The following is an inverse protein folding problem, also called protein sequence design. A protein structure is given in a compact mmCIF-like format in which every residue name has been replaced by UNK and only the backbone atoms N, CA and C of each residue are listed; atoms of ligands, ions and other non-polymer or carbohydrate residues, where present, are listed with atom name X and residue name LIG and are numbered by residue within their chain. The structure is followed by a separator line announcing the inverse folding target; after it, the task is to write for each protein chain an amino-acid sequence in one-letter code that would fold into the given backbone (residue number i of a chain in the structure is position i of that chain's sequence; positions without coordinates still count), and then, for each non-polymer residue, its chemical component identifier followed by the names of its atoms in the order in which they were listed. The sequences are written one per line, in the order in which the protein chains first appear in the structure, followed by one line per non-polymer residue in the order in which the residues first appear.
data_IF_984525657780
#
_entry.id   IF_984525657780
#
_cell.length_a   1.000
_cell.length_b   1.000
_cell.length_c   1.000
_cell.angle_alpha   90.00
_cell.angle_beta   90.00
_cell.angle_gamma   90.00
#
_symmetry.space_group_name_H-M   'P 1'
#
loop_
_entity.id
_entity.type
_entity.pdbx_description
1 polymer ?
#
# COMPACT_ATOMS: atom_id res chain seq x y z
N UNK A 1 1.04 -6.20 16.60
CA UNK A 1 2.55 -5.35 16.60
C UNK A 1 2.52 -4.00 16.18
N UNK A 2 3.05 -3.31 17.41
CA UNK A 2 3.02 -1.25 17.78
C UNK A 2 3.97 -0.99 16.71
N UNK A 3 3.14 -0.18 15.51
CA UNK A 3 4.24 0.78 14.80
C UNK A 3 4.77 2.20 16.12
N UNK A 4 5.83 2.20 16.65
CA UNK A 4 5.73 3.18 17.50
C UNK A 4 6.58 4.67 17.26
N UNK A 5 6.57 3.83 15.89
CA UNK A 5 7.15 5.89 14.95
C UNK A 5 6.84 5.94 13.35
N UNK A 6 6.32 7.10 13.00
CA UNK A 6 6.28 7.30 11.85
C UNK A 6 6.94 8.79 11.90
N UNK A 7 7.90 8.76 10.81
CA UNK A 7 8.90 9.47 10.85
C UNK A 7 8.06 10.60 9.19
N UNK A 8 7.90 11.33 9.03
CA UNK A 8 7.92 12.27 8.22
C UNK A 8 9.16 12.60 7.35
N UNK A 9 9.64 12.22 6.22
CA UNK A 9 10.11 12.46 5.30
C UNK A 9 9.62 13.49 4.28
N UNK A 10 10.56 14.13 3.95
CA UNK A 10 10.65 15.12 2.92
C UNK A 10 11.75 15.08 1.72
N UNK A 11 11.16 14.44 0.63
CA UNK A 11 11.29 13.79 -0.89
C UNK A 11 11.02 14.60 -2.19
N UNK A 12 12.06 14.94 -3.05
CA UNK A 12 11.45 15.93 -3.91
C UNK A 12 10.99 14.53 -5.06
N UNK A 13 11.79 13.44 -5.15
CA UNK A 13 10.79 12.31 -6.41
C UNK A 13 10.27 11.16 -5.60
N UNK A 14 9.21 11.09 -5.79
CA UNK A 14 8.91 9.84 -5.14
C UNK A 14 7.74 9.42 -6.28
N UNK A 15 6.96 8.28 -5.98
CA UNK A 15 5.87 7.56 -6.55
C UNK A 15 5.66 7.18 -5.43
N UNK A 16 4.04 7.32 -6.16
CA UNK A 16 2.45 7.01 -4.73
C UNK A 16 1.79 5.99 -5.71
N UNK A 17 1.76 4.55 -4.93
CA UNK A 17 0.48 3.42 -5.50
C UNK A 17 -0.21 3.42 -4.50
N UNK A 18 -1.98 3.42 -5.11
CA UNK A 18 -3.10 2.99 -4.27
C UNK A 18 -3.73 2.36 -4.97
N UNK A 19 -4.14 1.51 -3.85
CA UNK A 19 -4.97 0.56 -4.14
C UNK A 19 -6.39 0.65 -3.39
N UNK A 20 -7.44 0.86 -4.00
CA UNK A 20 -8.98 1.07 -3.59
C UNK A 20 -9.36 0.00 -3.25
N UNK A 21 -9.84 -0.72 -2.23
CA UNK A 21 -10.74 -2.16 -1.37
C UNK A 21 -12.21 -1.40 -1.98
N UNK A 22 -13.17 -2.42 -2.66
CA UNK A 22 -14.38 -2.69 -2.78
C UNK A 22 -15.59 -2.08 -1.64
N UNK A 23 -14.86 -2.11 -0.61
CA UNK A 23 -15.30 -2.06 1.19
C UNK A 23 -14.15 -2.03 2.06
N UNK A 24 -14.51 -1.21 2.84
CA UNK A 24 -13.96 -0.60 4.43
C UNK A 24 -13.02 -2.14 4.59
N UNK A 25 -12.03 -2.17 4.95
CA UNK A 25 -11.49 -3.51 5.93
C UNK A 25 -12.20 -3.85 7.10
N UNK A 26 -12.00 -4.70 7.45
CA UNK A 26 -12.86 -5.08 8.75
C UNK A 26 -11.14 -4.74 9.93
N UNK A 27 -11.49 -4.70 11.30
CA UNK A 27 -10.29 -4.35 12.04
C UNK A 27 -9.04 -5.75 12.43
N UNK A 28 -9.33 -6.67 11.73
CA UNK A 28 -8.43 -7.71 11.49
C UNK A 28 -7.91 -7.73 10.68
N UNK A 29 -8.59 -7.91 9.12
CA UNK A 29 -8.09 -8.00 7.92
C UNK A 29 -6.81 -6.09 7.78
N UNK A 30 -7.56 -5.33 8.66
CA UNK A 30 -6.36 -3.78 8.77
C UNK A 30 -5.07 -4.45 9.06
N UNK A 31 -5.28 -4.99 10.50
CA UNK A 31 -3.88 -5.31 10.83
C UNK A 31 -3.30 -6.33 10.81
N UNK A 32 -3.60 -7.55 9.30
CA UNK A 32 -3.00 -8.29 9.26
C UNK A 32 -2.23 -7.95 7.22
N UNK A 33 -3.47 -7.07 7.19
CA UNK A 33 -2.78 -6.27 5.49
C UNK A 33 -1.79 -5.14 6.32
N UNK A 34 -1.35 -4.33 7.04
CA UNK A 34 -0.45 -3.65 7.96
C UNK A 34 0.96 -4.69 8.47
N UNK A 35 0.55 -6.06 8.95
CA UNK A 35 1.59 -6.33 9.72
C UNK A 35 2.18 -7.11 8.21
N UNK A 36 1.63 -7.64 7.04
CA UNK A 36 2.12 -8.17 5.65
C UNK A 36 3.27 -6.78 5.19
N UNK A 37 2.46 -5.91 4.87
CA UNK A 37 3.02 -4.74 4.35
C UNK A 37 4.35 -4.28 5.20
N UNK A 38 4.14 -3.94 6.38
CA UNK A 38 5.60 -3.52 7.17
C UNK A 38 6.72 -4.83 6.69
N UNK A 39 6.27 -6.37 7.19
CA UNK A 39 7.30 -7.29 6.84
C UNK A 39 8.08 -6.96 5.09
N UNK A 40 6.92 -7.00 4.30
CA UNK A 40 7.38 -6.82 2.93
C UNK A 40 8.63 -5.63 2.75
N UNK A 41 7.73 -4.52 3.22
CA UNK A 41 8.77 -3.10 2.80
C UNK A 41 9.99 -3.07 3.38
N UNK A 42 10.24 -4.03 4.67
CA UNK A 42 11.44 -4.23 5.39
C UNK A 42 12.35 -5.24 3.75
N UNK A 43 12.01 -5.59 3.35
CA UNK A 43 13.08 -6.57 2.67
C UNK A 43 12.55 -6.18 1.14
N UNK A 44 12.06 -5.20 0.86
CA UNK A 44 11.82 -4.66 -0.90
C UNK A 44 12.94 -3.73 -1.52
N UNK A 45 13.43 -4.46 -2.72
CA UNK A 45 13.81 -4.30 -2.90
C UNK A 45 14.53 -3.75 -4.67
N UNK A 46 15.25 -3.10 -5.68
CA UNK A 46 14.86 -3.14 -6.94
C UNK A 46 16.47 -3.17 -7.16
N UNK A 47 16.72 -3.93 -8.10
CA UNK A 47 18.39 -4.25 -8.84
C UNK A 47 19.03 -4.73 -7.29
N UNK A 48 18.94 -5.64 -6.44
CA UNK A 48 19.35 -6.09 -5.25
C UNK A 48 19.56 -4.65 -3.83
N UNK A 49 19.09 -3.30 -4.51
CA UNK A 49 19.01 -2.32 -3.72
C UNK A 49 17.71 -2.07 -2.67
N UNK A 50 17.87 -2.01 -1.44
CA UNK A 50 16.93 -1.48 -0.62
C UNK A 50 16.07 0.00 -1.53
N UNK A 51 14.44 -0.38 -1.17
CA UNK A 51 13.83 0.85 -1.82
C UNK A 51 13.36 1.50 -0.44
N UNK A 52 13.56 2.77 -0.35
CA UNK A 52 13.04 3.66 1.31
C UNK A 52 11.94 3.98 0.80
N UNK A 53 10.66 3.19 1.15
CA UNK A 53 9.45 3.46 1.23
C UNK A 53 8.61 3.11 2.72
N UNK A 54 7.81 3.33 2.42
CA UNK A 54 6.19 3.87 3.71
C UNK A 54 4.73 3.26 2.73
N UNK A 55 4.82 2.41 4.08
CA UNK A 55 1.99 2.72 3.52
C UNK A 55 1.87 3.59 4.78
N UNK A 56 0.20 3.57 3.88
CA UNK A 56 -0.59 3.96 4.93
C UNK A 56 -2.10 3.12 4.41
N UNK A 57 -2.71 2.74 5.86
CA UNK A 57 -3.95 2.37 5.13
C UNK A 57 -5.05 3.82 5.84
N UNK A 58 -5.37 4.23 4.72
CA UNK A 58 -6.23 6.10 4.42
C UNK A 58 -7.77 5.39 4.76
N UNK A 59 -8.47 6.15 5.21
CA UNK A 59 -9.91 6.07 5.39
C UNK A 59 -10.41 4.93 5.40
N UNK A 60 -9.38 3.67 6.44
CA UNK A 60 -9.86 2.54 5.97
C UNK A 60 -10.07 1.26 4.89
N UNK A 61 -10.31 2.12 3.86
CA UNK A 61 -10.51 1.13 2.72
C UNK A 61 -9.45 1.81 1.42
N UNK A 62 -7.95 2.36 1.91
CA UNK A 62 -7.35 2.72 0.67
C UNK A 62 -5.57 2.06 1.52
N UNK A 63 -4.96 1.44 0.27
CA UNK A 63 -3.72 0.58 0.87
C UNK A 63 -2.97 2.03 -0.06
N UNK A 64 -2.21 2.23 1.03
CA UNK A 64 -1.16 3.82 0.04
C UNK A 64 0.18 3.56 0.28
N UNK A 65 1.12 3.17 -1.11
CA UNK A 65 2.51 2.54 -0.84
C UNK A 65 3.19 3.90 -1.42
N UNK A 66 3.99 4.57 -0.63
CA UNK A 66 5.16 5.39 -1.37
C UNK A 66 6.18 4.94 -0.98
N UNK A 67 7.19 5.21 -2.35
CA UNK A 67 8.83 5.01 -2.51
C UNK A 67 8.87 6.35 -2.70
N UNK A 68 10.12 6.23 -1.71
CA UNK A 68 11.41 7.57 -2.17
C UNK A 68 12.51 7.49 -3.70
N UNK A 69 11.94 7.74 -4.59
CA UNK A 69 12.52 8.08 -5.83
C UNK A 69 14.20 8.60 -5.81
N UNK A 70 14.00 10.03 -5.14
CA UNK A 70 15.74 10.22 -4.84
C UNK A 70 16.43 9.17 -4.33
N UNK A 71 16.30 8.50 -3.80
CA UNK A 71 17.37 7.61 -3.09
C UNK A 71 17.29 6.32 -4.09
N UNK A 72 16.25 5.97 -4.13
CA UNK A 72 16.52 4.39 -5.56
C UNK A 72 15.40 4.26 -6.06
N UNK A 73 15.52 4.57 -7.32
CA UNK A 73 13.71 3.90 -8.29
C UNK A 73 13.02 3.00 -7.88
N UNK A 74 12.17 3.10 -8.11
CA UNK A 74 11.00 1.69 -8.41
C UNK A 74 11.49 0.99 -9.74
N UNK A 75 11.83 -0.10 -9.71
CA UNK A 75 11.92 -1.28 -11.43
C UNK A 75 10.59 -1.91 -11.57
N UNK A 76 10.68 -2.52 -12.16
CA UNK A 76 9.52 -3.33 -12.66
C UNK A 76 9.49 -4.27 -11.94
N UNK A 77 10.11 -5.16 -11.90
CA UNK A 77 10.46 -6.41 -11.27
C UNK A 77 10.04 -6.05 -9.64
N UNK A 78 10.51 -4.88 -8.98
CA UNK A 78 10.48 -4.54 -7.72
C UNK A 78 8.54 -4.10 -7.06
N UNK A 79 7.74 -3.29 -8.80
CA UNK A 79 6.81 -2.98 -8.95
C UNK A 79 6.11 -4.65 -9.09
N UNK A 80 6.26 -5.80 -9.59
CA UNK A 80 5.83 -7.11 -9.59
C UNK A 80 5.64 -7.48 -8.47
N UNK A 81 6.83 -7.48 -7.86
CA UNK A 81 6.83 -8.38 -5.94
C UNK A 81 5.51 -7.50 -5.56
N UNK A 82 5.85 -6.18 -5.45
CA UNK A 82 4.58 -5.56 -4.38
C UNK A 82 3.05 -6.22 -5.34
N UNK A 83 3.23 -6.09 -6.72
CA UNK A 83 1.25 -6.15 -7.39
C UNK A 83 1.06 -7.58 -6.63
N UNK A 84 2.31 -8.86 -6.34
CA UNK A 84 2.04 -10.22 -5.59
C UNK A 84 1.53 -10.08 -4.63
N UNK A 85 2.19 -9.51 -3.73
CA UNK A 85 1.54 -9.12 -2.67
C UNK A 85 0.19 -8.91 -2.48
N UNK A 86 -0.11 -7.57 -2.92
CA UNK A 86 -1.24 -6.74 -3.21
C UNK A 86 -2.08 -8.21 -3.86
N UNK A 87 -2.01 -8.80 -4.96
CA UNK A 87 -2.93 -9.99 -5.22
C UNK A 87 -3.28 -10.73 -4.44
N UNK A 88 -2.00 -11.63 -3.60
CA UNK A 88 -2.18 -12.46 -2.38
C UNK A 88 -3.20 -11.66 -1.41
N UNK A 89 -3.35 -10.66 -0.97
CA UNK A 89 -4.61 -9.94 -0.30
C UNK A 89 -6.28 -9.67 -0.73
N UNK A 90 -5.80 -9.32 -2.04
CA UNK A 90 -7.54 -9.35 -2.91
C UNK A 90 -7.77 -10.57 -2.56
N UNK A 91 -6.92 -11.94 -3.11
CA UNK A 91 -7.85 -13.05 -3.47
C UNK A 91 -8.39 -13.58 -2.19
N UNK A 92 -7.17 -13.11 -0.81
CA UNK A 92 -7.27 -13.65 0.97
C UNK A 92 -8.74 -13.35 0.94
N UNK A 93 -9.01 -11.76 0.75
CA UNK A 93 -9.98 -10.67 1.74
C UNK A 93 -11.07 -10.58 0.70
N UNK A 94 -11.30 -10.81 -0.87
CA UNK A 94 -12.44 -10.06 -1.53
C UNK A 94 -12.10 -9.05 -1.85
N UNK A 95 -11.24 -7.93 -1.97
CA UNK A 95 -10.86 -6.89 -1.88
C UNK A 95 -11.75 -5.74 -3.16
N UNK A 96 -11.62 -6.43 -4.13
CA UNK A 96 -11.29 -6.03 -5.58
C UNK A 96 -10.38 -5.08 -5.92
N UNK A 97 -9.29 -4.61 -5.16
CA UNK A 97 -7.76 -3.96 -4.93
C UNK A 97 -7.42 -3.45 -6.45
N UNK A 98 -7.70 -4.45 -7.83
CA UNK A 98 -7.22 -4.39 -9.14
C UNK A 98 -8.61 -4.18 -10.08
N UNK A 99 -10.09 -3.74 -9.60
CA UNK A 99 -10.86 -3.56 -10.20
C UNK A 99 -10.73 -1.62 -10.74
N UNK A 100 -10.20 -1.50 -11.90
CA UNK A 100 -10.16 -0.29 -12.54
C UNK A 100 -11.64 0.59 -13.36
N UNK A 101 -12.61 -0.03 -12.52
CA UNK A 101 -13.84 0.82 -12.87
C UNK A 101 -14.32 1.39 -11.74
N UNK A 102 -13.84 0.81 -10.93
CA UNK A 102 -13.97 1.30 -9.36
C UNK A 102 -14.25 3.10 -9.54
N UNK A 103 -14.77 3.67 -8.53
CA UNK A 103 -14.75 4.91 -8.50
C UNK A 103 -15.56 5.06 -6.88
N UNK A 104 -14.25 5.58 -6.29
CA UNK A 104 -14.58 6.03 -5.12
C UNK A 104 -14.32 7.47 -4.92
N UNK A 105 -15.51 7.50 -4.30
CA UNK A 105 -16.22 9.37 -3.64
C UNK A 105 -16.26 9.24 -1.90
N UNK A 106 -16.05 10.73 -1.42
CA UNK A 106 -16.34 11.10 -0.49
C UNK A 106 -18.08 11.57 -0.31
N UNK A 107 -19.09 11.04 0.41
CA UNK A 107 -20.54 11.25 0.68
C UNK A 107 -20.94 11.79 2.59
N UNK A 108 -20.85 12.97 2.85
CA UNK A 108 -21.22 12.87 4.55
C UNK A 108 -20.51 12.23 5.51
N UNK A 109 -19.20 12.43 4.67
CA UNK A 109 -17.44 12.18 5.52
C UNK A 109 -17.00 10.64 5.39
N UNK A 110 -18.17 9.50 4.55
CA UNK A 110 -17.99 8.29 4.54
C UNK A 110 -17.39 7.97 3.28
N UNK A 111 -16.52 6.87 3.04
CA UNK A 111 -16.32 6.48 1.47
C UNK A 111 -17.16 5.49 0.69
N UNK A 112 -17.75 6.37 -0.15
CA UNK A 112 -18.58 5.60 -1.33
C UNK A 112 -17.70 4.53 -2.19
N UNK A 113 -18.30 3.25 -2.71
CA UNK A 113 -17.73 2.84 -3.96
C UNK A 113 -18.75 2.28 -4.28
#
# INVERSE_FOLDING_TARGET
MKIEESTIVETKDYRVIIYPASRPFTAVEAKAITEKLYDFLAGWAAHGKALTSSFKIEKNQFIVVCVDEEKEMASGCSIDALGTVMRELDGKYDLGLFDRMKASYVEDDEVKT
#
